data_IF_045804677086
#
_entry.id   IF_045804677086
#
_cell.length_a   1.000
_cell.length_b   1.000
_cell.length_c   1.000
_cell.angle_alpha   90.00
_cell.angle_beta   90.00
_cell.angle_gamma   90.00
#
_symmetry.space_group_name_H-M   'P 1'
#
loop_
_entity.id
_entity.type
_entity.pdbx_description
1 polymer ?
#
# COMPACT_ATOMS: atom_id res chain seq x y z
N UNK A 1 -14.61 -25.26 5.36
CA UNK A 1 -15.76 -23.78 5.59
C UNK A 1 -14.50 -22.71 5.89
N UNK A 2 -14.60 -21.31 5.43
CA UNK A 2 -13.73 -20.33 6.16
C UNK A 2 -14.45 -20.11 7.32
N UNK A 3 -13.60 -19.55 7.98
CA UNK A 3 -14.00 -18.93 9.55
C UNK A 3 -14.90 -17.45 9.30
N UNK A 4 -14.51 -16.98 8.79
CA UNK A 4 -14.72 -15.02 8.04
C UNK A 4 -15.26 -14.92 6.80
N UNK A 5 -16.10 -14.03 6.17
CA UNK A 5 -16.54 -13.91 5.26
C UNK A 5 -15.42 -13.51 4.41
N UNK A 6 -15.29 -14.16 3.27
CA UNK A 6 -14.44 -14.17 2.45
C UNK A 6 -14.76 -12.98 1.47
N UNK A 7 -15.74 -12.47 1.22
CA UNK A 7 -16.19 -11.56 0.17
C UNK A 7 -16.45 -9.83 1.03
N UNK A 8 -16.35 -8.80 0.19
CA UNK A 8 -16.68 -7.61 -0.03
C UNK A 8 -17.89 -7.32 -0.39
N UNK A 9 -18.76 -7.43 -0.51
CA UNK A 9 -20.18 -7.57 -1.18
C UNK A 9 -19.76 -8.67 -2.42
N UNK A 10 -19.47 -8.23 -3.58
CA UNK A 10 -19.63 -9.51 -4.47
C UNK A 10 -17.90 -9.38 -5.04
N UNK A 11 -17.15 -8.89 -4.26
CA UNK A 11 -15.64 -8.57 -4.49
C UNK A 11 -15.14 -9.27 -3.41
N UNK A 12 -13.66 -10.14 -3.76
CA UNK A 12 -12.71 -11.06 -2.98
C UNK A 12 -12.87 -12.53 -3.31
N UNK A 13 -13.01 -13.21 -2.02
CA UNK A 13 -13.54 -14.62 -2.60
C UNK A 13 -12.02 -15.18 -2.82
N UNK A 14 -11.95 -16.94 -3.18
CA UNK A 14 -10.32 -17.45 -3.22
C UNK A 14 -10.35 -17.87 -4.24
N UNK A 15 -10.08 -17.60 -5.42
CA UNK A 15 -10.05 -17.58 -6.85
C UNK A 15 -8.40 -18.43 -7.36
N UNK A 16 -8.28 -19.26 -6.11
CA UNK A 16 -6.52 -19.99 -6.48
C UNK A 16 -6.75 -21.74 -6.62
N UNK A 17 -5.64 -22.43 -7.12
CA UNK A 17 -5.61 -23.65 -8.04
C UNK A 17 -5.95 -24.03 -6.02
N UNK A 18 -6.63 -25.51 -5.86
CA UNK A 18 -7.05 -26.30 -5.04
C UNK A 18 -5.85 -26.41 -4.48
N UNK A 19 -4.27 -26.93 -4.56
CA UNK A 19 -3.32 -26.96 -3.59
C UNK A 19 -3.47 -25.71 -2.48
N UNK A 20 -3.64 -24.68 -3.15
CA UNK A 20 -3.45 -23.23 -2.33
C UNK A 20 -4.60 -23.13 -1.18
N UNK A 21 -5.60 -23.96 -0.86
CA UNK A 21 -6.68 -24.15 -0.15
C UNK A 21 -6.34 -24.05 0.88
N UNK A 22 -5.46 -25.53 1.44
CA UNK A 22 -5.09 -25.31 2.40
C UNK A 22 -4.01 -24.92 3.31
N UNK A 23 -3.45 -24.29 2.10
CA UNK A 23 -2.47 -22.99 3.13
C UNK A 23 -3.33 -22.21 3.64
N UNK A 24 -4.35 -21.37 2.70
CA UNK A 24 -5.45 -20.20 2.80
C UNK A 24 -5.85 -20.85 4.47
N UNK A 25 -6.74 -21.78 4.32
CA UNK A 25 -7.54 -22.41 5.19
C UNK A 25 -6.36 -22.22 6.63
N UNK A 26 -5.37 -22.53 7.00
CA UNK A 26 -4.50 -22.15 7.90
C UNK A 26 -4.16 -21.29 8.21
N UNK A 27 -3.63 -20.42 7.49
CA UNK A 27 -3.48 -19.04 7.72
C UNK A 27 -4.88 -18.17 8.12
N UNK A 28 -5.91 -18.11 7.82
CA UNK A 28 -7.24 -17.96 8.14
C UNK A 28 -7.28 -18.42 9.42
N UNK A 29 -7.26 -19.66 10.36
CA UNK A 29 -7.95 -20.16 11.44
C UNK A 29 -6.47 -19.65 12.32
N UNK A 30 -5.22 -19.14 11.89
CA UNK A 30 -3.94 -18.55 12.36
C UNK A 30 -4.74 -17.46 13.00
N UNK A 31 -4.99 -16.58 12.17
CA UNK A 31 -5.34 -15.41 11.93
C UNK A 31 -6.05 -15.42 13.05
N UNK A 32 -7.35 -15.95 13.16
CA UNK A 32 -8.71 -15.35 13.56
C UNK A 32 -8.08 -16.22 15.51
N UNK A 33 -7.50 -17.01 15.50
CA UNK A 33 -6.88 -17.62 16.85
C UNK A 33 -5.74 -16.68 17.84
N UNK A 34 -5.45 -15.43 16.51
CA UNK A 34 -4.41 -14.84 17.29
C UNK A 34 -4.44 -13.28 16.98
N UNK A 35 -6.17 -13.19 16.41
CA UNK A 35 -6.19 -11.41 16.34
C UNK A 35 -6.79 -10.95 18.01
N UNK A 36 -7.28 -12.03 18.66
CA UNK A 36 -8.17 -11.89 19.84
C UNK A 36 -7.13 -12.31 21.19
N UNK A 37 -6.00 -13.13 20.73
CA UNK A 37 -4.95 -13.36 21.66
C UNK A 37 -3.86 -12.22 22.47
N UNK A 38 -4.53 -12.28 23.69
CA UNK A 38 -4.01 -11.22 23.93
C UNK A 38 -2.15 -11.20 24.24
N UNK A 39 -1.31 -12.55 24.52
CA UNK A 39 -0.18 -12.27 23.65
C UNK A 39 0.65 -11.51 22.32
N UNK A 40 -0.27 -12.50 22.07
CA UNK A 40 -0.08 -11.95 20.21
C UNK A 40 -0.54 -10.27 19.89
N UNK A 41 -1.31 -9.66 20.75
CA UNK A 41 -1.67 -8.33 20.47
C UNK A 41 -0.81 -7.42 21.27
N UNK A 42 -0.37 -8.07 22.55
CA UNK A 42 0.66 -7.31 23.81
C UNK A 42 2.30 -7.42 22.38
N UNK A 43 2.53 -8.45 22.10
CA UNK A 43 3.91 -8.66 21.26
C UNK A 43 3.75 -7.98 19.75
N UNK A 44 2.87 -7.64 19.25
CA UNK A 44 2.57 -6.75 18.32
C UNK A 44 2.21 -5.57 18.19
N UNK A 45 1.72 -4.90 19.32
CA UNK A 45 1.56 -3.34 19.75
C UNK A 45 3.04 -3.03 20.48
N UNK A 46 3.16 -3.67 21.24
CA UNK A 46 5.42 -3.62 21.85
C UNK A 46 6.57 -3.66 19.95
N UNK A 47 6.15 -4.47 18.95
CA UNK A 47 6.89 -4.17 18.15
C UNK A 47 6.46 -3.15 17.17
N UNK A 48 5.34 -2.83 17.31
CA UNK A 48 4.59 -1.51 16.62
C UNK A 48 5.50 0.08 17.44
N UNK A 49 5.31 -0.17 19.21
CA UNK A 49 6.26 0.79 19.62
C UNK A 49 7.08 0.98 19.55
N UNK A 50 8.09 -0.23 19.99
CA UNK A 50 9.40 0.34 20.61
C UNK A 50 10.52 -0.44 18.64
N UNK A 51 9.68 -0.63 18.54
CA UNK A 51 10.61 -1.35 17.08
C UNK A 51 10.33 -0.46 15.67
N UNK A 52 8.71 -0.51 15.59
CA UNK A 52 8.63 0.29 14.20
C UNK A 52 8.23 2.26 14.83
N UNK A 53 8.06 2.73 15.97
CA UNK A 53 7.87 4.09 16.47
C UNK A 53 6.75 4.71 16.28
N UNK A 54 5.64 3.58 16.38
CA UNK A 54 4.19 4.86 16.65
C UNK A 54 4.40 4.92 17.94
N UNK A 55 3.08 6.10 18.18
CA UNK A 55 2.41 6.49 17.02
C UNK A 55 2.87 7.19 15.91
N UNK A 56 2.81 7.61 14.91
CA UNK A 56 3.35 8.36 13.77
C UNK A 56 2.44 9.54 14.01
N UNK A 57 3.05 10.67 14.32
CA UNK A 57 2.38 12.12 13.92
C UNK A 57 1.65 12.35 13.08
N UNK A 58 0.72 13.35 13.45
CA UNK A 58 -0.61 13.81 12.50
C UNK A 58 0.44 15.60 12.50
N UNK A 59 1.29 15.65 11.53
CA UNK A 59 1.38 17.07 11.24
C UNK A 59 0.98 17.85 10.67
N UNK A 60 0.24 19.32 10.97
CA UNK A 60 -0.47 20.48 10.31
C UNK A 60 1.12 21.01 9.15
N UNK A 61 0.23 20.93 7.99
CA UNK A 61 1.41 21.85 7.24
C UNK A 61 1.37 23.33 7.36
N UNK A 62 2.61 23.99 6.92
CA UNK A 62 2.74 25.35 7.65
C UNK A 62 2.55 26.38 5.99
N UNK A 63 2.80 25.90 5.33
CA UNK A 63 3.07 26.49 3.93
C UNK A 63 2.38 26.60 2.44
N UNK A 64 1.77 24.89 2.64
CA UNK A 64 1.34 24.04 1.12
C UNK A 64 -0.04 25.10 1.24
N UNK A 65 -0.77 25.16 2.20
CA UNK A 65 -2.05 25.89 1.66
C UNK A 65 -2.16 27.63 2.33
N UNK A 66 -1.17 28.32 2.13
CA UNK A 66 -1.65 29.52 2.70
C UNK A 66 -2.27 29.84 1.51
N UNK A 67 -2.96 30.86 1.77
CA UNK A 67 -3.83 31.76 0.98
C UNK A 67 -5.57 30.96 0.87
N UNK A 68 -5.29 29.91 1.54
CA UNK A 68 -6.93 29.11 1.51
C UNK A 68 -7.13 28.86 3.32
N UNK A 69 -8.02 28.65 3.32
CA UNK A 69 -9.26 28.51 4.50
C UNK A 69 -8.86 27.10 4.95
N UNK A 70 -8.16 25.90 4.39
CA UNK A 70 -7.75 24.41 4.39
C UNK A 70 -7.07 24.13 5.34
N UNK A 71 -6.98 23.49 6.63
CA UNK A 71 -6.17 22.48 7.40
C UNK A 71 -5.66 21.61 6.85
N UNK A 72 -4.41 21.35 6.25
CA UNK A 72 -3.70 20.12 5.82
C UNK A 72 -2.73 19.64 6.68
N UNK A 73 -3.58 18.58 7.17
CA UNK A 73 -2.35 17.97 8.05
C UNK A 73 -2.00 16.34 7.09
N UNK A 74 -0.78 16.18 7.25
CA UNK A 74 0.13 14.87 7.36
C UNK A 74 0.03 13.94 7.83
N UNK A 75 -0.64 12.65 7.96
CA UNK A 75 -0.43 11.42 8.38
C UNK A 75 0.60 10.65 8.23
N UNK A 76 2.40 10.74 8.79
CA UNK A 76 3.59 10.74 8.34
C UNK A 76 4.10 9.33 8.44
N UNK A 77 3.23 8.32 8.07
CA UNK A 77 3.91 6.71 7.64
C UNK A 77 5.31 6.91 7.08
N UNK A 78 5.71 7.88 6.48
CA UNK A 78 7.27 8.34 6.31
C UNK A 78 8.35 8.07 6.80
N UNK A 79 7.67 8.50 8.42
CA UNK A 79 8.69 8.11 9.63
C UNK A 79 8.84 6.65 10.14
N UNK A 80 7.84 5.95 9.98
CA UNK A 80 7.82 4.85 10.47
C UNK A 80 9.25 3.94 10.21
N UNK A 81 9.63 3.25 10.87
CA UNK A 81 11.11 2.40 10.75
C UNK A 81 10.71 1.07 9.48
N UNK A 82 11.70 1.98 8.25
CA UNK A 82 11.94 0.95 6.80
C UNK A 82 11.43 2.36 5.81
N UNK A 83 10.63 3.84 6.33
CA UNK A 83 10.44 4.70 5.82
C UNK A 83 9.04 4.36 5.24
N UNK A 84 8.55 3.67 5.54
CA UNK A 84 6.85 3.30 4.82
C UNK A 84 6.06 2.22 5.76
N UNK A 85 4.55 2.84 5.32
CA UNK A 85 3.49 2.11 5.68
C UNK A 85 3.83 0.59 6.07
N UNK A 86 4.02 -0.10 5.15
CA UNK A 86 4.57 -1.60 4.91
C UNK A 86 4.66 -2.32 6.05
N UNK A 87 5.71 -1.70 7.33
CA UNK A 87 6.39 -2.30 8.82
C UNK A 87 5.47 -2.69 9.26
N UNK A 88 3.90 -2.30 9.52
CA UNK A 88 2.79 -2.11 10.28
C UNK A 88 2.77 -3.73 9.69
N UNK A 89 1.71 -3.62 8.57
CA UNK A 89 1.57 -5.30 8.23
C UNK A 89 2.23 -6.26 8.16
N UNK A 90 3.73 -6.26 7.54
CA UNK A 90 4.67 -7.11 7.47
C UNK A 90 5.25 -7.58 8.72
N UNK A 91 5.14 -6.73 9.95
CA UNK A 91 5.37 -6.94 11.62
C UNK A 91 4.53 -7.95 11.84
N UNK A 92 2.95 -7.95 11.30
CA UNK A 92 2.21 -8.67 12.07
C UNK A 92 1.63 -9.71 11.21
N UNK A 93 2.16 -10.10 10.01
CA UNK A 93 2.19 -11.16 8.94
C UNK A 93 3.22 -12.09 9.38
N UNK A 94 4.41 -11.44 9.80
CA UNK A 94 6.00 -12.26 9.97
C UNK A 94 5.68 -12.83 11.73
N UNK A 95 5.25 -12.00 12.51
CA UNK A 95 4.86 -12.70 13.86
C UNK A 95 3.84 -13.72 13.42
N UNK A 96 2.87 -13.81 12.87
CA UNK A 96 1.76 -14.57 12.99
C UNK A 96 2.37 -16.07 11.86
N UNK A 97 3.17 -15.90 10.90
CA UNK A 97 4.14 -17.10 10.39
C UNK A 97 4.56 -17.73 11.66
N UNK A 98 5.61 -16.60 12.26
CA UNK A 98 6.27 -17.31 13.45
C UNK A 98 5.60 -18.12 14.59
N UNK A 99 4.08 -17.93 14.66
CA UNK A 99 3.35 -18.38 15.83
C UNK A 99 3.01 -19.69 14.94
N UNK A 100 2.45 -19.53 13.36
CA UNK A 100 1.85 -20.84 12.28
C UNK A 100 3.52 -21.96 12.75
N UNK A 101 4.75 -21.64 12.98
CA UNK A 101 5.62 -22.44 13.12
C UNK A 101 6.52 -22.34 11.56
N UNK A 102 6.33 -21.93 11.05
CA UNK A 102 6.97 -21.75 9.99
C UNK A 102 8.36 -20.92 10.00
N UNK A 103 9.20 -21.37 9.46
CA UNK A 103 10.64 -21.04 9.60
C UNK A 103 11.49 -20.08 8.37
N UNK A 104 10.27 -20.12 7.40
CA UNK A 104 11.05 -19.49 6.28
C UNK A 104 9.65 -18.54 5.81
N UNK A 105 10.07 -17.09 5.49
CA UNK A 105 9.47 -16.06 4.54
C UNK A 105 9.36 -16.16 3.27
N UNK A 106 8.39 -15.85 2.23
CA UNK A 106 8.21 -15.66 0.90
C UNK A 106 7.50 -14.89 0.49
N UNK A 107 8.52 -13.81 -0.09
CA UNK A 107 7.51 -12.44 -0.77
C UNK A 107 7.96 -11.73 -2.18
N UNK A 108 7.27 -11.52 -2.85
CA UNK A 108 7.48 -10.18 -4.11
C UNK A 108 7.66 -9.35 -3.90
N UNK A 109 8.12 -8.57 -4.65
CA UNK A 109 8.43 -7.18 -4.90
C UNK A 109 8.54 -6.31 -6.08
N UNK A 110 7.87 -5.19 -6.30
CA UNK A 110 8.72 -4.71 -7.33
C UNK A 110 9.37 -3.29 -7.27
N UNK A 111 8.70 -2.69 -6.46
CA UNK A 111 9.94 -1.36 -6.20
C UNK A 111 10.88 -1.25 -5.11
N UNK A 112 10.70 -2.31 -4.82
CA UNK A 112 11.28 -3.11 -3.53
C UNK A 112 11.30 -2.71 -2.21
N UNK A 113 10.21 -1.75 -2.03
CA UNK A 113 9.62 -1.18 -0.66
C UNK A 113 9.15 -2.48 0.00
N UNK A 114 8.47 -3.16 -0.03
CA UNK A 114 7.62 -4.61 0.52
C UNK A 114 8.89 -5.73 0.50
N UNK A 115 10.04 -6.04 -0.43
CA UNK A 115 11.01 -6.60 0.05
C UNK A 115 11.35 -6.43 1.12
N UNK A 116 12.10 -4.57 1.12
CA UNK A 116 12.99 -4.03 2.51
C UNK A 116 12.05 -4.67 3.71
N UNK A 117 10.91 -4.58 4.11
CA UNK A 117 9.66 -4.29 4.94
C UNK A 117 10.11 -5.88 5.24
N UNK A 118 9.86 -6.76 4.28
CA UNK A 118 9.59 -8.07 4.81
C UNK A 118 11.13 -8.44 5.36
N UNK A 119 12.19 -8.28 4.62
CA UNK A 119 13.68 -8.68 4.93
C UNK A 119 14.13 -7.81 6.37
N UNK A 120 13.72 -6.85 6.99
CA UNK A 120 13.77 -6.57 8.00
C UNK A 120 12.91 -7.03 9.65
N UNK A 121 11.66 -7.71 9.08
CA UNK A 121 11.04 -8.19 9.88
C UNK A 121 11.32 -9.70 10.34
N UNK A 122 12.05 -10.13 9.05
CA UNK A 122 12.42 -11.20 9.18
C UNK A 122 13.64 -11.78 9.56
N UNK A 123 14.82 -10.66 9.81
CA UNK A 123 16.07 -10.11 10.67
C UNK A 123 15.87 -10.14 11.91
N UNK A 124 14.31 -9.34 12.19
CA UNK A 124 14.10 -9.00 13.51
C UNK A 124 13.60 -10.67 14.16
N UNK A 125 12.95 -11.29 13.58
CA UNK A 125 11.83 -12.41 14.00
C UNK A 125 12.71 -13.48 13.90
N UNK A 126 14.12 -13.57 13.29
CA UNK A 126 14.68 -14.90 12.67
C UNK A 126 14.59 -15.88 12.20
N UNK A 127 13.67 -15.48 11.30
CA UNK A 127 13.31 -16.07 9.57
C UNK A 127 14.03 -15.96 8.70
N UNK A 128 13.71 -16.97 7.88
CA UNK A 128 14.39 -17.21 6.40
C UNK A 128 14.09 -15.90 5.67
N UNK A 129 14.66 -15.57 4.97
CA UNK A 129 13.44 -14.55 3.47
C UNK A 129 14.03 -14.71 2.41
N UNK A 130 13.14 -14.95 1.30
CA UNK A 130 13.58 -15.42 0.13
C UNK A 130 12.40 -14.01 -0.50
N UNK A 131 12.77 -13.47 -1.72
CA UNK A 131 12.30 -12.14 -2.43
C UNK A 131 12.17 -12.51 -3.88
N UNK A 132 11.32 -12.67 -4.22
CA UNK A 132 10.64 -12.48 -5.99
C UNK A 132 10.97 -11.58 -6.76
N UNK A 133 11.61 -10.80 -7.47
CA UNK A 133 11.70 -9.77 -8.00
C UNK A 133 12.24 -9.73 -9.50
N UNK A 134 10.82 -9.22 -10.30
CA UNK A 134 11.72 -8.79 -11.47
C UNK A 134 13.02 -8.38 -11.76
N UNK A 135 13.58 -9.36 -12.86
CA UNK A 135 14.79 -8.74 -13.02
C UNK A 135 15.39 -7.32 -13.46
N UNK A 136 14.32 -6.72 -14.47
CA UNK A 136 14.30 -5.29 -14.40
C UNK A 136 13.75 -4.52 -13.33
N UNK A 137 13.98 -4.73 -12.86
CA UNK A 137 13.06 -4.06 -11.30
C UNK A 137 14.20 -4.30 -10.26
N UNK A 138 15.06 -5.66 -10.37
CA UNK A 138 16.18 -5.32 -9.90
C UNK A 138 17.40 -4.49 -10.08
N UNK A 139 17.36 -4.42 -11.39
CA UNK A 139 18.39 -3.52 -12.32
C UNK A 139 18.20 -1.79 -12.06
N UNK A 140 16.62 -1.69 -11.80
CA UNK A 140 16.21 -0.10 -11.27
C UNK A 140 15.99 0.36 -10.17
N UNK A 141 16.00 -0.84 -8.89
CA UNK A 141 16.19 -0.67 -7.66
C UNK A 141 17.52 -1.23 -6.99
N UNK A 142 18.55 -1.16 -7.09
CA UNK A 142 19.63 -1.72 -6.63
C UNK A 142 20.35 -1.14 -5.33
N UNK A 143 19.52 -0.15 -4.77
CA UNK A 143 19.27 0.43 -3.57
C UNK A 143 18.71 -0.42 -2.18
N UNK A 144 17.53 -1.01 -3.29
CA UNK A 144 16.55 -1.56 -2.08
C UNK A 144 17.17 -3.35 -2.17
N UNK A 145 17.46 -3.72 -3.76
CA UNK A 145 18.49 -5.14 -3.77
C UNK A 145 19.08 -5.45 -2.55
N UNK A 146 20.27 -4.32 -2.25
CA UNK A 146 21.06 -4.40 -1.36
C UNK A 146 21.12 -4.27 -0.21
N UNK A 147 19.98 -3.21 0.11
CA UNK A 147 19.23 -3.67 1.72
C UNK A 147 18.89 -4.70 2.02
N UNK A 148 17.96 -5.11 0.96
CA UNK A 148 17.37 -6.50 1.42
C UNK A 148 18.18 -7.96 1.52
N UNK A 149 19.69 -7.76 0.77
CA UNK A 149 20.35 -8.70 0.78
C UNK A 149 21.38 -8.22 2.68
N UNK A 150 21.32 -7.31 2.75
CA UNK A 150 22.07 -6.90 4.14
C UNK A 150 21.08 -7.20 5.32
N UNK A 151 20.24 -7.13 4.77
CA UNK A 151 19.73 -7.99 6.02
C UNK A 151 19.18 -9.06 5.86
N UNK A 152 20.28 -10.56 5.22
CA UNK A 152 19.83 -11.28 5.26
C UNK A 152 19.16 -11.74 4.26
N UNK A 153 18.07 -11.40 3.46
CA UNK A 153 17.50 -11.88 2.75
C UNK A 153 17.97 -12.51 1.24
N UNK A 154 17.46 -13.86 0.47
CA UNK A 154 17.75 -14.08 -0.43
C UNK A 154 16.83 -13.19 -1.61
N UNK A 155 17.59 -12.18 -2.40
CA UNK A 155 16.92 -11.95 -3.48
C UNK A 155 16.90 -12.72 -4.78
N UNK A 156 15.88 -13.31 -4.96
CA UNK A 156 15.39 -14.15 -6.52
C UNK A 156 15.53 -13.04 -7.62
N UNK A 157 16.11 -12.74 -8.72
CA UNK A 157 15.64 -12.22 -10.09
C UNK A 157 14.78 -13.32 -10.87
N UNK A 158 13.57 -12.85 -11.12
CA UNK A 158 12.46 -13.35 -12.35
C UNK A 158 12.82 -12.51 -13.37
N UNK A 159 12.94 -13.77 -14.29
CA UNK A 159 13.58 -13.21 -15.94
C UNK A 159 12.63 -13.95 -16.83
N UNK A 160 11.47 -14.59 -16.02
CA UNK A 160 10.29 -14.96 -16.78
C UNK A 160 9.36 -13.95 -17.65
N UNK A 161 8.14 -13.93 -18.29
CA UNK A 161 7.42 -12.95 -18.98
C UNK A 161 8.16 -11.56 -19.20
N UNK A 162 7.40 -10.44 -18.30
CA UNK A 162 7.90 -9.24 -18.61
C UNK A 162 9.19 -8.78 -17.94
N UNK A 163 9.39 -9.82 -16.79
CA UNK A 163 10.45 -9.66 -15.83
C UNK A 163 9.89 -8.47 -14.90
N UNK A 164 8.97 -8.05 -14.60
CA UNK A 164 8.54 -7.34 -13.62
C UNK A 164 7.38 -7.85 -12.06
N UNK A 165 6.94 -7.03 -11.26
CA UNK A 165 6.05 -7.29 -10.21
C UNK A 165 5.34 -8.33 -10.82
N UNK A 166 4.51 -8.54 -11.68
CA UNK A 166 3.04 -9.58 -12.14
C UNK A 166 4.04 -10.94 -12.02
N UNK A 167 5.63 -10.98 -12.83
CA UNK A 167 5.85 -12.37 -12.60
C UNK A 167 6.85 -12.85 -11.39
N UNK A 168 7.03 -12.11 -10.51
CA UNK A 168 7.66 -11.91 -9.26
C UNK A 168 6.38 -12.84 -8.16
N UNK A 169 5.04 -12.09 -8.35
CA UNK A 169 3.46 -13.14 -7.96
C UNK A 169 3.79 -14.04 -8.05
N UNK A 170 3.74 -14.83 -9.25
CA UNK A 170 3.14 -15.95 -10.02
C UNK A 170 4.62 -16.73 -9.61
N UNK A 171 6.18 -16.51 -9.95
CA UNK A 171 7.40 -17.36 -9.21
C UNK A 171 7.01 -17.54 -7.54
N UNK A 172 6.67 -16.24 -7.05
CA UNK A 172 6.47 -16.83 -5.16
C UNK A 172 5.29 -17.54 -4.97
N UNK A 173 4.18 -17.53 -6.03
CA UNK A 173 2.99 -18.26 -5.40
C UNK A 173 2.95 -19.82 -5.67
N UNK A 174 4.35 -20.07 -6.69
CA UNK A 174 4.44 -21.35 -7.19
C UNK A 174 5.42 -21.76 -6.18
N UNK A 175 6.45 -21.02 -5.65
CA UNK A 175 7.29 -21.16 -4.31
C UNK A 175 6.58 -21.98 -3.19
N UNK A 176 5.72 -20.51 -2.52
CA UNK A 176 4.88 -21.27 -1.70
C UNK A 176 3.90 -22.60 -2.04
N UNK A 177 3.11 -22.48 -3.10
CA UNK A 177 2.41 -23.99 -3.35
C UNK A 177 3.11 -25.26 -3.13
N UNK A 178 4.55 -24.79 -3.46
CA UNK A 178 5.58 -26.34 -3.28
C UNK A 178 6.21 -26.44 -1.46
N UNK A 179 5.93 -25.25 -0.87
CA UNK A 179 6.95 -25.30 0.39
C UNK A 179 6.07 -24.57 1.57
N UNK A 180 4.66 -24.27 1.32
CA UNK A 180 3.90 -24.25 2.26
C UNK A 180 3.70 -25.05 3.50
N UNK A 181 4.15 -26.27 3.78
CA UNK A 181 4.45 -26.36 5.06
C UNK A 181 5.42 -25.49 6.23
N UNK A 182 6.23 -25.37 5.75
CA UNK A 182 7.66 -24.47 6.35
C UNK A 182 7.43 -23.19 6.12
N UNK A 183 6.98 -22.77 4.71
CA UNK A 183 6.93 -21.48 4.12
C UNK A 183 5.54 -20.95 4.73
N UNK A 184 5.57 -19.14 4.92
CA UNK A 184 4.52 -18.65 4.70
C UNK A 184 4.81 -17.30 3.76
N UNK A 185 3.71 -17.29 2.42
CA UNK A 185 3.78 -16.07 1.73
C UNK A 185 3.09 -15.23 2.50
N UNK A 186 4.06 -13.86 2.76
CA UNK A 186 3.84 -12.84 3.21
C UNK A 186 3.50 -11.53 1.98
N UNK A 187 2.22 -11.40 1.68
CA UNK A 187 2.03 -10.55 0.57
C UNK A 187 1.80 -9.21 0.91
N UNK A 188 2.18 -8.50 -0.49
CA UNK A 188 2.60 -6.82 -0.04
C UNK A 188 1.57 -6.11 0.33
N UNK A 189 0.49 -6.09 0.05
CA UNK A 189 -1.00 -5.21 -0.25
C UNK A 189 -2.08 -5.80 0.22
N UNK A 190 -3.13 -4.98 0.49
CA UNK A 190 -5.05 -5.34 0.74
C UNK A 190 -5.12 -6.20 -0.57
N UNK A 191 -4.73 -6.61 -1.29
CA UNK A 191 -5.34 -7.61 -2.56
C UNK A 191 -5.17 -9.02 -2.50
N UNK A 192 -5.31 -9.83 -3.24
CA UNK A 192 -4.96 -11.25 -3.19
C UNK A 192 -6.31 -12.19 -2.60
N UNK A 193 -6.18 -13.59 -2.84
CA UNK A 193 -7.36 -14.22 -2.30
C UNK A 193 -7.41 -13.80 -0.76
N UNK A 194 -8.78 -14.72 -0.01
CA UNK A 194 -9.08 -14.27 0.87
C UNK A 194 -8.17 -15.84 1.90
N UNK A 195 -7.49 -15.08 3.39
CA UNK A 195 -8.13 -13.92 3.90
C UNK A 195 -6.97 -12.82 4.17
N UNK A 196 -5.92 -12.58 2.93
CA UNK A 196 -5.19 -11.66 3.02
C UNK A 196 -5.43 -10.04 2.90
N UNK A 197 -6.59 -9.32 2.04
CA UNK A 197 -7.39 -8.46 1.98
C UNK A 197 -7.74 -8.12 3.76
N UNK A 198 -8.39 -8.80 4.65
CA UNK A 198 -9.02 -9.15 5.54
C UNK A 198 -7.51 -8.89 6.27
N UNK A 199 -6.52 -9.68 6.72
CA UNK A 199 -5.60 -9.48 7.44
C UNK A 199 -4.21 -8.33 7.76
N UNK A 200 -4.66 -8.01 6.14
CA UNK A 200 -3.47 -6.31 5.48
C UNK A 200 -4.79 -5.52 5.88
N UNK A 201 -5.79 -5.47 6.14
CA UNK A 201 -6.73 -4.31 6.68
C UNK A 201 -6.49 -4.30 8.90
N UNK A 202 -6.42 -5.70 8.85
CA UNK A 202 -6.32 -5.38 10.29
C UNK A 202 -4.65 -4.67 11.03
N UNK A 203 -3.78 -5.50 9.79
CA UNK A 203 -2.55 -5.07 10.57
C UNK A 203 -2.10 -3.61 9.74
N UNK A 204 -3.30 -2.82 9.14
CA UNK A 204 -3.30 -1.61 8.97
C UNK A 204 -4.01 -0.19 9.20
N UNK A 205 -5.00 -1.06 9.81
CA UNK A 205 -5.77 -0.10 10.96
C UNK A 205 -5.41 1.29 11.54
N UNK A 206 -4.45 0.55 12.11
CA UNK A 206 -3.95 1.82 13.44
C UNK A 206 -3.35 3.08 12.21
N UNK A 207 -3.78 3.20 11.62
CA UNK A 207 -3.61 4.30 10.77
C UNK A 207 -4.42 5.40 10.94
N UNK A 208 -5.51 4.42 10.66
CA UNK A 208 -6.79 5.70 11.27
C UNK A 208 -7.51 6.02 12.10
N UNK A 209 -7.10 4.80 13.14
CA UNK A 209 -7.49 4.67 14.56
C UNK A 209 -6.32 6.28 15.18
N UNK A 210 -5.23 5.92 14.61
CA UNK A 210 -4.10 7.11 15.09
C UNK A 210 -4.54 8.33 14.41
N UNK A 211 -4.98 8.61 13.32
CA UNK A 211 -5.07 9.29 12.48
C UNK A 211 -6.46 10.12 13.12
N UNK A 212 -7.52 9.56 13.43
CA UNK A 212 -9.26 9.88 14.09
C UNK A 212 -8.88 10.44 15.33
N UNK A 213 -8.15 9.48 16.48
CA UNK A 213 -7.64 10.42 17.85
C UNK A 213 -6.70 11.42 17.53
N UNK A 214 -6.11 11.62 17.10
CA UNK A 214 -5.18 12.49 16.99
C UNK A 214 -5.47 13.95 16.01
N UNK A 215 -6.07 13.62 15.15
CA UNK A 215 -7.34 15.13 14.32
C UNK A 215 -8.09 15.48 15.83
N UNK A 216 -9.15 14.70 16.18
CA UNK A 216 -10.01 15.13 17.76
C UNK A 216 -9.40 15.62 18.53
N UNK A 217 -7.78 15.24 18.84
CA UNK A 217 -7.18 15.99 20.05
C UNK A 217 -6.91 17.60 19.34
N UNK A 218 -6.55 17.79 17.94
CA UNK A 218 -6.22 19.12 17.40
C UNK A 218 -7.26 20.26 17.00
N UNK A 219 -8.71 18.95 16.29
CA UNK A 219 -9.30 20.11 16.04
C UNK A 219 -10.41 19.80 16.55
N UNK A 220 -11.11 19.15 17.85
CA UNK A 220 -12.13 19.00 18.31
C UNK A 220 -13.13 18.71 17.18
N UNK A 221 -13.03 18.18 16.34
CA UNK A 221 -13.69 17.70 15.37
C UNK A 221 -13.04 16.42 14.64
N UNK A 222 -13.76 15.72 13.49
CA UNK A 222 -13.24 14.66 12.56
C UNK A 222 -13.00 15.33 11.39
N UNK A 223 -12.02 15.10 10.43
CA UNK A 223 -11.74 15.44 8.95
C UNK A 223 -13.06 15.77 8.44
N UNK A 224 -12.67 16.87 7.43
CA UNK A 224 -13.62 16.68 6.15
C UNK A 224 -13.30 15.44 5.45
N UNK A 225 -11.93 15.29 5.14
CA UNK A 225 -11.88 14.11 3.86
C UNK A 225 -10.47 13.84 4.48
N UNK A 226 -10.09 12.48 4.12
CA UNK A 226 -9.31 11.66 4.67
C UNK A 226 -8.76 10.83 3.14
N UNK A 227 -7.74 11.31 2.55
CA UNK A 227 -7.38 11.24 0.77
C UNK A 227 -5.46 9.87 0.92
N UNK A 228 -5.76 9.20 0.85
CA UNK A 228 -4.47 8.16 -0.03
C UNK A 228 -4.28 7.82 -1.02
N UNK A 229 -3.01 7.14 -1.17
CA UNK A 229 -2.61 7.25 -3.01
C UNK A 229 -3.04 5.47 -2.51
N UNK A 230 -3.85 4.90 -4.17
CA UNK A 230 -3.97 3.55 -4.28
C UNK A 230 -3.50 2.95 -5.48
N UNK A 231 -3.35 1.68 -5.01
CA UNK A 231 -2.65 0.90 -6.34
C UNK A 231 -2.92 -0.48 -5.17
N UNK A 232 -2.30 -1.40 -5.09
CA UNK A 232 -3.05 -2.47 -4.54
C UNK A 232 -4.34 -1.90 -3.26
N UNK A 233 -4.08 -0.64 -2.26
CA UNK A 233 -4.64 -0.48 -1.60
C UNK A 233 -4.25 -0.56 0.23
N UNK A 234 -3.61 -1.11 0.26
CA UNK A 234 -2.74 -1.31 1.86
C UNK A 234 -2.71 -0.17 2.72
N UNK A 235 -2.10 0.91 2.26
CA UNK A 235 -2.02 2.23 2.79
C UNK A 235 -3.48 2.88 3.13
N UNK A 236 -4.27 2.63 2.13
CA UNK A 236 -5.83 3.75 1.91
C UNK A 236 -6.78 3.27 2.50
N UNK A 237 -6.84 1.68 2.66
CA UNK A 237 -7.46 0.75 3.38
C UNK A 237 -6.99 0.82 5.15
N UNK A 238 -5.82 0.96 5.13
CA UNK A 238 -5.78 1.05 6.88
C UNK A 238 -6.16 2.68 6.93
N UNK A 239 -6.29 3.32 6.02
CA UNK A 239 -6.25 5.17 6.44
C UNK A 239 -7.99 5.16 7.15
N UNK A 240 -8.54 4.81 5.73
CA UNK A 240 -10.01 4.36 5.87
C UNK A 240 -10.65 3.68 6.65
N UNK A 241 -9.94 2.69 7.34
CA UNK A 241 -10.61 1.56 8.40
C UNK A 241 -11.53 1.98 9.40
N UNK A 242 -10.98 2.96 10.13
CA UNK A 242 -11.68 3.76 10.91
C UNK A 242 -12.93 4.76 10.70
N UNK A 243 -12.73 5.13 9.65
CA UNK A 243 -13.66 6.23 8.89
C UNK A 243 -14.78 6.06 8.59
N UNK A 244 -14.49 4.60 7.74
CA UNK A 244 -15.94 3.62 7.50
C UNK A 244 -17.05 4.32 7.53
N UNK A 245 -17.02 3.69 8.84
CA UNK A 245 -18.87 3.91 9.43
C UNK A 245 -18.93 5.50 9.87
N UNK A 246 -18.34 6.75 9.79
CA UNK A 246 -18.74 8.30 9.59
C UNK A 246 -18.44 8.83 8.54
N UNK A 247 -20.14 8.71 8.28
CA UNK A 247 -20.40 9.50 7.16
C UNK A 247 -20.22 11.01 6.97
N UNK A 248 -19.91 11.40 7.62
CA UNK A 248 -19.70 12.96 7.57
C UNK A 248 -18.26 13.10 6.62
N UNK A 249 -17.21 12.20 6.89
CA UNK A 249 -15.76 12.22 6.40
C UNK A 249 -15.71 11.30 5.29
N UNK A 250 -15.73 12.65 4.06
CA UNK A 250 -14.60 11.91 2.60
C UNK A 250 -14.06 10.62 3.11
N UNK A 251 -14.17 9.41 2.12
CA UNK A 251 -13.14 8.99 1.73
C UNK A 251 -12.22 8.62 0.34
N UNK A 252 -11.30 9.29 -0.14
CA UNK A 252 -11.13 9.51 -1.40
C UNK A 252 -9.33 8.74 -1.72
N UNK A 253 -9.81 7.96 -2.15
CA UNK A 253 -8.59 7.28 -2.59
C UNK A 253 -8.41 8.03 -4.12
N UNK A 254 -6.95 7.86 -4.47
CA UNK A 254 -6.25 8.06 -5.53
C UNK A 254 -5.46 7.12 -6.59
N UNK A 255 -5.78 7.32 -7.39
CA UNK A 255 -5.30 6.57 -8.24
C UNK A 255 -4.37 7.26 -9.07
N UNK A 256 -3.29 6.20 -10.18
CA UNK A 256 -2.17 6.64 -10.60
C UNK A 256 -2.70 6.86 -12.28
N UNK A 257 -3.02 8.45 -12.92
CA UNK A 257 -3.55 8.73 -14.06
C UNK A 257 -2.30 8.34 -15.11
N UNK A 258 -0.95 8.16 -14.58
CA UNK A 258 0.24 8.00 -15.37
C UNK A 258 0.28 9.50 -16.51
N UNK A 259 0.28 9.13 -17.79
CA UNK A 259 0.47 10.18 -18.79
C UNK A 259 -0.84 11.04 -19.35
N UNK A 260 -1.97 10.52 -18.19
CA UNK A 260 -3.29 10.69 -18.69
C UNK A 260 -3.96 9.54 -19.35
N UNK A 261 -5.59 9.30 -18.71
CA UNK A 261 -6.00 8.61 -19.01
C UNK A 261 -6.28 8.22 -20.56
N UNK A 262 -6.42 8.94 -21.31
CA UNK A 262 -6.77 9.04 -22.44
C UNK A 262 -5.25 7.95 -23.34
N UNK A 263 -4.24 8.15 -22.77
CA UNK A 263 -3.13 7.46 -22.81
C UNK A 263 -3.26 6.28 -23.26
N UNK A 264 -4.06 5.84 -22.16
CA UNK A 264 -4.01 4.37 -22.13
C UNK A 264 -2.83 3.86 -21.03
N UNK A 265 -1.82 4.66 -20.57
CA UNK A 265 -0.83 4.44 -19.59
C UNK A 265 -1.25 4.46 -18.36
N UNK A 266 -2.22 4.20 -17.99
CA UNK A 266 -2.08 4.72 -16.80
C UNK A 266 -2.48 3.50 -15.20
N UNK A 267 -2.71 3.42 -13.78
CA UNK A 267 -2.74 2.21 -13.07
C UNK A 267 -4.57 3.06 -12.49
N UNK A 268 -5.57 3.14 -12.99
CA UNK A 268 -6.51 3.57 -12.77
C UNK A 268 -7.60 2.22 -12.76
N UNK A 269 -8.04 1.25 -12.14
CA UNK A 269 -8.87 0.00 -12.10
C UNK A 269 -10.05 0.07 -11.93
N UNK A 270 -9.95 1.04 -10.98
CA UNK A 270 -11.77 1.59 -10.00
C UNK A 270 -12.05 2.74 -11.41
N UNK A 271 -11.82 3.56 -11.70
CA UNK A 271 -12.04 4.51 -12.46
C UNK A 271 -12.33 4.07 -13.96
N UNK A 272 -11.33 3.12 -14.77
CA UNK A 272 -11.29 2.86 -16.01
C UNK A 272 -11.40 1.62 -16.18
N UNK A 273 -11.09 0.78 -14.91
CA UNK A 273 -11.14 -0.42 -15.49
C UNK A 273 -12.46 -1.64 -15.26
N UNK A 274 -12.47 -2.87 -15.44
CA UNK A 274 -13.36 -3.76 -15.43
C UNK A 274 -13.29 -5.10 -14.19
N UNK A 275 -14.90 -5.55 -14.30
CA UNK A 275 -14.90 -6.39 -13.00
C UNK A 275 -14.09 -7.64 -14.08
N UNK A 276 -13.47 -8.34 -12.62
CA UNK A 276 -12.98 -9.61 -13.33
C UNK A 276 -12.04 -10.42 -12.08
N UNK A 277 -11.47 -11.68 -12.61
CA UNK A 277 -10.88 -12.71 -11.52
C UNK A 277 -9.15 -12.14 -11.51
N UNK A 278 -8.28 -11.49 -10.75
CA UNK A 278 -7.03 -11.79 -10.93
C UNK A 278 -6.48 -11.47 -9.55
N UNK A 279 -5.13 -12.70 -10.14
CA UNK A 279 -4.12 -12.54 -8.57
C UNK A 279 -4.48 -13.23 -7.24
N UNK A 280 -6.36 -14.54 -7.63
CA UNK A 280 -6.84 -15.09 -6.38
C UNK A 280 -7.94 -14.31 -6.02
N UNK A 281 -8.48 -13.42 -6.29
CA UNK A 281 -9.55 -12.36 -5.66
C UNK A 281 -10.23 -12.14 -7.17
N UNK A 282 -11.68 -11.93 -6.52
CA UNK A 282 -12.86 -10.79 -7.90
C UNK A 282 -12.44 -9.21 -6.99
N UNK A 283 -12.27 -8.48 -8.30
CA UNK A 283 -12.21 -7.21 -8.48
C UNK A 283 -12.05 -6.37 -9.45
N UNK A 284 -11.76 -4.95 -9.42
CA UNK A 284 -11.94 -4.43 -10.49
C UNK A 284 -10.09 -4.64 -11.07
N UNK A 285 -10.23 -4.73 -12.32
CA UNK A 285 -8.91 -4.92 -13.04
C UNK A 285 -8.39 -4.27 -14.40
N UNK A 286 -7.72 -3.55 -14.85
CA UNK A 286 -7.11 -3.60 -15.72
C UNK A 286 -7.19 -4.49 -17.02
N UNK A 287 -8.00 -4.60 -18.18
CA UNK A 287 -8.11 -6.10 -18.89
C UNK A 287 -8.62 -5.67 -20.14
N UNK A 288 -8.72 -6.40 -21.17
CA UNK A 288 -9.16 -6.03 -22.58
C UNK A 288 -10.86 -6.79 -22.59
N UNK A 289 -11.35 -6.80 -23.32
CA UNK A 289 -12.51 -7.23 -24.05
C UNK A 289 -12.27 -8.92 -24.19
N UNK A 290 -11.28 -9.49 -24.20
CA UNK A 290 -11.09 -10.49 -23.99
C UNK A 290 -10.91 -11.02 -22.51
N UNK A 291 -10.37 -10.07 -21.59
CA UNK A 291 -10.14 -10.37 -20.52
C UNK A 291 -8.97 -10.90 -20.32
N UNK A 292 -7.88 -10.54 -20.95
CA UNK A 292 -6.46 -9.96 -21.03
C UNK A 292 -5.89 -9.21 -20.34
N UNK A 293 -5.04 -9.15 -19.05
CA UNK A 293 -4.65 -8.20 -18.22
C UNK A 293 -3.57 -7.08 -18.83
N UNK A 294 -3.78 -6.12 -19.33
CA UNK A 294 -3.28 -5.08 -19.37
C UNK A 294 -2.12 -4.33 -18.67
N UNK A 295 -0.89 -4.22 -18.83
CA UNK A 295 -0.02 -3.39 -18.24
C UNK A 295 -0.76 -2.19 -17.56
N UNK A 296 -0.24 -1.96 -16.46
CA UNK A 296 -0.99 -0.35 -15.53
C UNK A 296 0.54 0.13 -15.73
N UNK A 297 0.50 1.23 -15.91
CA UNK A 297 1.94 2.34 -15.34
C UNK A 297 1.77 3.50 -14.91
N UNK A 298 2.61 3.88 -13.89
CA UNK A 298 2.94 4.98 -13.15
C UNK A 298 4.40 5.39 -13.19
N UNK A 299 4.77 6.31 -12.81
CA UNK A 299 6.17 6.79 -12.17
C UNK A 299 6.65 6.47 -11.04
N UNK A 300 4.87 6.15 -10.23
CA UNK A 300 5.62 5.43 -8.98
C UNK A 300 5.64 3.97 -9.20
N UNK A 301 6.81 3.41 -8.87
CA UNK A 301 6.94 1.95 -9.19
C UNK A 301 5.98 1.18 -8.02
N UNK A 302 5.19 1.92 -6.70
CA UNK A 302 4.54 1.19 -5.95
C UNK A 302 3.21 1.54 -6.02
N UNK A 303 2.45 2.07 -7.40
CA UNK A 303 0.79 2.14 -7.78
C UNK A 303 1.19 1.65 -8.94
N UNK A 304 1.97 1.20 -9.36
CA UNK A 304 1.91 -0.05 -10.91
C UNK A 304 1.24 -1.31 -10.53
N UNK A 305 0.09 -1.37 -10.43
CA UNK A 305 -0.68 -2.58 -10.22
C UNK A 305 -1.74 -2.19 -10.96
N UNK A 306 -1.92 -3.52 -11.74
CA UNK A 306 -3.43 -3.63 -12.47
C UNK A 306 -4.84 -3.91 -12.30
N UNK A 307 -5.00 -4.55 -10.97
CA UNK A 307 -6.01 -4.37 -10.06
C UNK A 307 -6.24 -3.09 -8.78
N UNK A 308 -6.91 -3.71 -8.14
CA UNK A 308 -7.26 -3.20 -6.61
C UNK A 308 -7.74 -3.88 -5.59
N UNK A 309 -7.66 -3.54 -4.37
CA UNK A 309 -7.83 -4.80 -3.47
C UNK A 309 -9.72 -4.61 -3.28
N UNK A 310 -10.37 -6.02 -3.20
CA UNK A 310 -11.52 -5.73 -3.11
C UNK A 310 -12.26 -5.32 -2.39
N UNK A 311 -11.96 -4.72 -1.03
CA UNK A 311 -12.83 -3.78 -0.12
C UNK A 311 -12.88 -2.79 -0.83
N UNK A 312 -11.78 -2.08 -1.44
CA UNK A 312 -11.99 -1.05 -2.45
C UNK A 312 -13.14 -0.94 -3.36
N UNK A 313 -12.76 -1.74 -4.31
CA UNK A 313 -14.30 -2.24 -4.92
C UNK A 313 -15.24 -2.36 -4.03
N UNK A 314 -15.75 -2.69 -3.28
CA UNK A 314 -17.04 -2.84 -2.50
C UNK A 314 -17.13 -1.50 -2.15
N UNK A 315 -16.30 -0.78 -1.56
CA UNK A 315 -16.32 0.58 -0.76
C UNK A 315 -16.47 1.49 -2.10
N UNK A 316 -15.89 1.32 -3.46
CA UNK A 316 -16.07 2.32 -4.84
C UNK A 316 -17.83 1.65 -5.09
N UNK A 317 -18.10 0.72 -5.02
CA UNK A 317 -19.28 0.19 -5.44
C UNK A 317 -20.88 0.49 -4.74
N UNK A 318 -20.47 0.96 -3.46
CA UNK A 318 -21.64 1.14 -2.84
C UNK A 318 -21.54 2.66 -2.39
N UNK A 319 -20.52 3.25 -3.13
CA UNK A 319 -20.68 4.98 -3.46
C UNK A 319 -20.34 5.34 -1.76
N UNK A 320 -18.98 4.81 -0.95
CA UNK A 320 -18.96 5.38 0.80
C UNK A 320 -17.38 5.59 0.48
N UNK A 321 -16.76 5.30 -0.26
CA UNK A 321 -15.32 5.99 -0.99
C UNK A 321 -15.63 6.64 -2.68
N UNK A 322 -14.63 7.27 -2.64
CA UNK A 322 -14.42 8.14 -3.76
C UNK A 322 -13.33 7.57 -4.36
N UNK A 323 -13.00 7.29 -5.77
CA UNK A 323 -11.39 7.09 -6.14
C UNK A 323 -11.85 8.34 -7.38
N UNK A 324 -10.03 8.88 -7.22
CA UNK A 324 -9.89 9.78 -8.29
C UNK A 324 -9.02 9.39 -8.96
N UNK A 325 -8.43 10.09 -10.17
CA UNK A 325 -6.78 9.76 -10.84
C UNK A 325 -6.20 11.55 -10.86
N UNK A 326 -5.12 10.93 -10.66
CA UNK A 326 -3.67 11.86 -10.54
C UNK A 326 -2.56 11.31 -11.64
N UNK A 327 -2.65 12.77 -12.17
CA UNK A 327 -1.25 12.58 -13.47
C UNK A 327 0.30 12.09 -13.33
N UNK A 328 1.28 12.01 -13.22
CA UNK A 328 2.23 11.66 -13.08
C UNK A 328 3.34 12.87 -13.06
N UNK A 329 2.89 14.03 -13.73
CA UNK A 329 3.14 15.70 -13.84
C UNK A 329 2.92 16.11 -12.38
N UNK A 330 1.39 16.17 -12.36
CA UNK A 330 0.63 16.30 -10.93
C UNK A 330 1.40 15.82 -9.55
N UNK A 331 1.62 14.31 -9.97
CA UNK A 331 2.38 13.90 -8.71
C UNK A 331 3.96 14.66 -8.39
N UNK A 332 4.87 14.78 -9.77
CA UNK A 332 5.10 15.31 -9.54
C UNK A 332 5.48 16.62 -9.03
N UNK A 333 4.67 17.45 -9.15
CA UNK A 333 4.89 19.33 -9.26
C UNK A 333 4.52 19.33 -7.50
N UNK A 334 3.40 18.04 -6.70
CA UNK A 334 3.44 18.26 -5.67
C UNK A 334 4.65 17.93 -4.50
N UNK A 335 5.11 16.62 -5.42
CA UNK A 335 6.31 15.94 -4.80
C UNK A 335 7.42 17.53 -3.98
N UNK A 336 7.72 17.79 -5.69
CA UNK A 336 8.62 19.37 -5.36
C UNK A 336 8.00 20.19 -4.38
N UNK A 337 6.31 20.43 -4.30
CA UNK A 337 6.39 21.62 -3.91
C UNK A 337 6.37 21.14 -1.95
N UNK A 338 5.78 20.19 -1.69
CA UNK A 338 5.91 19.24 -0.61
C UNK A 338 7.43 19.82 0.13
N UNK A 339 8.52 19.03 -0.98
CA UNK A 339 10.24 19.33 -0.59
C UNK A 339 10.74 20.99 -0.45
N UNK A 340 10.21 21.60 -1.43
CA UNK A 340 10.35 22.80 -0.81
C UNK A 340 9.52 23.87 0.03
N UNK A 341 8.06 23.66 0.42
CA UNK A 341 7.51 24.22 1.16
C UNK A 341 7.83 24.24 2.94
N UNK A 342 7.84 22.51 2.94
CA UNK A 342 7.46 21.93 3.88
C UNK A 342 9.01 21.28 4.31
N UNK A 343 10.22 20.75 3.53
CA UNK A 343 11.18 20.18 3.98
C UNK A 343 10.76 19.02 3.97
N UNK A 344 9.78 18.40 3.43
CA UNK A 344 9.58 17.32 3.79
C UNK A 344 9.73 16.52 1.95
N UNK A 345 10.11 15.38 1.72
CA UNK A 345 10.51 14.38 0.62
C UNK A 345 9.50 13.12 0.62
N UNK A 346 8.27 13.43 0.16
CA UNK A 346 7.51 12.53 -0.18
C UNK A 346 7.54 11.23 -0.62
N UNK A 347 7.39 9.96 -0.76
CA UNK A 347 7.46 8.63 -1.66
C UNK A 347 6.50 9.53 -3.08
N UNK A 348 7.01 9.34 -4.08
CA UNK A 348 6.09 9.48 -5.43
C UNK A 348 4.43 8.68 -5.48
N UNK A 349 4.51 7.91 -4.46
CA UNK A 349 2.67 7.45 -4.26
C UNK A 349 2.33 7.98 -3.61
N UNK A 350 2.80 8.52 -2.41
CA UNK A 350 2.09 9.65 -1.33
C UNK A 350 1.62 11.03 -2.12
N UNK A 351 2.55 11.90 -3.14
CA UNK A 351 2.49 12.54 -3.82
C UNK A 351 1.02 12.79 -4.88
N UNK A 352 0.81 11.06 -5.09
CA UNK A 352 -0.36 11.70 -5.79
C UNK A 352 -1.58 11.78 -4.82
N UNK A 353 -1.34 11.30 -3.65
CA UNK A 353 -2.69 11.80 -2.59
C UNK A 353 -2.62 13.43 -2.23
N UNK A 354 -1.22 13.81 -1.96
CA UNK A 354 -1.26 15.11 -2.02
C UNK A 354 -1.74 15.83 -3.13
N UNK A 355 -1.12 15.57 -4.00
CA UNK A 355 -1.86 16.28 -5.12
C UNK A 355 -3.25 16.94 -5.52
N UNK A 356 -3.60 15.84 -5.05
CA UNK A 356 -5.12 15.70 -5.22
C UNK A 356 -5.79 16.78 -4.15
N UNK A 357 -5.41 16.85 -3.12
CA UNK A 357 -5.60 17.37 -1.44
C UNK A 357 -5.10 18.94 -1.77
N UNK A 358 -3.91 19.00 -2.42
CA UNK A 358 -3.72 20.42 -3.01
C UNK A 358 -4.74 21.29 -3.95
N UNK A 359 -5.19 20.49 -4.99
CA UNK A 359 -6.33 20.55 -5.79
C UNK A 359 -7.51 21.02 -5.48
N UNK A 360 -8.27 20.49 -4.39
CA UNK A 360 -9.58 20.49 -3.45
C UNK A 360 -9.09 21.97 -2.74
N UNK A 361 -7.74 22.28 -1.69
CA UNK A 361 -7.82 23.42 -0.93
C UNK A 361 -7.58 24.02 -1.92
N UNK A 362 -6.92 24.53 -3.09
CA UNK A 362 -7.53 25.52 -3.92
C UNK A 362 -8.58 25.76 -5.00
N UNK A 363 -9.11 25.03 -5.43
CA UNK A 363 -10.57 25.17 -5.61
C UNK A 363 -11.39 26.12 -5.19
N UNK A 364 -11.11 25.94 -3.68
CA UNK A 364 -11.99 25.92 -3.08
C UNK A 364 -11.74 27.30 -1.49
N UNK A 365 -10.77 27.95 -1.77
CA UNK A 365 -10.17 28.41 -1.05
C UNK A 365 -10.48 29.05 0.37
N UNK A 366 -11.53 29.58 0.14
CA UNK A 366 -12.67 30.28 1.30
C UNK A 366 -13.19 29.43 2.05
N UNK A 367 -13.47 28.05 1.60
CA UNK A 367 -13.84 26.94 2.60
C UNK A 367 -13.06 26.58 3.48
N UNK A 368 -13.44 26.40 4.76
CA UNK A 368 -13.11 26.11 6.24
C UNK A 368 -13.06 24.32 5.55
N UNK A 369 -11.78 23.76 5.90
CA UNK A 369 -12.11 22.52 5.66
C UNK A 369 -10.69 21.89 6.66
N UNK A 370 -10.76 20.80 6.96
CA UNK A 370 -9.66 20.01 7.30
C UNK A 370 -9.40 18.47 6.66
N UNK A 371 -8.53 18.77 5.67
CA UNK A 371 -8.23 17.83 5.27
C UNK A 371 -6.61 16.44 5.52
N UNK A 372 -7.08 15.47 5.64
CA UNK A 372 -5.93 14.81 5.93
C UNK A 372 -5.29 13.18 5.10
N UNK A 373 -3.90 14.05 4.56
CA UNK A 373 -3.43 13.33 3.75
C UNK A 373 -2.28 11.87 4.34
N UNK A 374 -2.50 10.49 3.90
CA UNK A 374 -1.70 9.51 4.46
C UNK A 374 0.07 9.39 3.44
N UNK A 375 0.63 10.23 4.31
CA UNK A 375 2.20 10.10 3.59
C UNK A 375 2.34 8.95 3.57
N UNK A 376 2.62 8.25 3.11
CA UNK A 376 2.23 7.01 3.36
C UNK A 376 3.97 6.06 2.97
N UNK A 377 4.66 6.83 2.70
CA UNK A 377 6.58 6.70 2.66
C UNK A 377 7.05 7.80 2.03
N UNK A 378 8.56 8.04 2.48
CA UNK A 378 9.36 8.82 2.75
C UNK A 378 10.14 8.74 1.28
N UNK A 379 10.61 9.40 0.25
CA UNK A 379 10.51 9.76 -0.83
C UNK A 379 12.24 9.53 -1.15
N UNK A 380 12.91 9.05 -0.30
CA UNK A 380 14.50 8.52 -0.66
C UNK A 380 14.66 7.41 -1.40
N UNK A 381 13.81 6.58 -1.96
CA UNK A 381 13.54 5.96 -2.50
C UNK A 381 13.59 6.15 -4.47
N UNK A 382 13.35 7.58 -4.43
CA UNK A 382 12.77 7.88 -5.42
C UNK A 382 13.70 9.30 -6.06
N UNK A 383 14.50 9.43 -5.22
CA UNK A 383 14.98 10.53 -5.35
C UNK A 383 15.92 10.47 -7.01
N UNK A 384 16.44 9.26 -7.34
CA UNK A 384 17.40 9.12 -8.57
C UNK A 384 16.39 9.07 -10.16
N UNK A 385 15.20 8.55 -9.74
CA UNK A 385 14.14 8.76 -10.29
C UNK A 385 13.76 9.71 -10.68
N UNK A 386 13.49 10.70 -9.57
CA UNK A 386 13.14 12.17 -9.78
C UNK A 386 14.14 13.14 -10.62
N UNK A 387 15.49 13.03 -10.14
CA UNK A 387 16.47 13.96 -10.22
C UNK A 387 16.35 13.35 -12.20
N UNK A 388 16.44 12.25 -12.78
CA UNK A 388 16.30 12.09 -13.93
C UNK A 388 15.49 13.07 -14.77
N UNK A 389 14.21 12.75 -14.14
CA UNK A 389 13.08 13.52 -14.80
C UNK A 389 13.00 14.82 -15.09
N UNK A 390 13.71 15.86 -13.99
CA UNK A 390 13.96 17.09 -13.70
C UNK A 390 14.98 17.13 -14.47
N UNK A 391 15.90 16.98 -14.30
CA UNK A 391 17.24 17.10 -15.43
C UNK A 391 16.93 17.15 -16.84
N UNK A 392 16.31 15.66 -17.30
CA UNK A 392 15.87 16.30 -18.89
C UNK A 392 14.74 17.20 -18.78
N UNK A 393 13.87 17.72 -17.86
CA UNK A 393 12.97 18.60 -18.26
C UNK A 393 13.32 20.08 -17.83
N UNK A 394 14.41 20.23 -17.03
CA UNK A 394 15.14 21.14 -16.44
C UNK A 394 14.41 22.06 -15.75
N UNK A 395 13.84 21.40 -14.79
CA UNK A 395 12.88 21.89 -13.93
C UNK A 395 13.74 22.12 -12.40
N UNK A 396 14.87 21.46 -12.08
CA UNK A 396 15.72 21.59 -11.16
C UNK A 396 16.75 22.72 -11.38
N UNK A 397 16.45 24.00 -11.36
CA UNK A 397 17.69 25.40 -11.33
C UNK A 397 18.40 25.98 -10.12
#
# INVERSE_FOLDING_TARGET
MTLLNPFFGEFGGMYVPQILIPALLQLEKAFVDAKDDPAFVAEFGELLTEYAGRPTPLTLTRNLTKGTKTRLYLKREDLLHGGAHKTNQVLGQALLAKRMGKSEIIAETGAGQHGVATALACALLGLKCRVYMGAKDCERQKPNVFRMKLMGAAVIPVHSGSSTLKDACNEALRDWAANYDSAHYLLGTAAGPHPFPTIVREFQKMIGEEAKAQCFEKEERLPDAVIACVGGGSNAIGMFADFIDEPSVRLIGVEPGGHGIESGEHGAPLGHGSKGVFFGMHSYLMQDKQGQIQESYSVSAGLDFPSVGPQHAHLASIGRAEYVSVTDKEALDAFQELAKSEGIIPALESSHALAHALKMARSEPEKEQVLIVNLSGRGDKDIFTVADIFEKEGTLS
#
